data_IF_262042777675
#
_entry.id   IF_262042777675
#
_cell.length_a   1.000
_cell.length_b   1.000
_cell.length_c   1.000
_cell.angle_alpha   90.00
_cell.angle_beta   90.00
_cell.angle_gamma   90.00
#
_symmetry.space_group_name_H-M   'P 1'
#
loop_
_entity.id
_entity.type
_entity.pdbx_description
1 polymer ?
#
# COMPACT_ATOMS: atom_id res chain seq x y z
N UNK A 1 -11.29 1.83 9.63
CA UNK A 1 -10.78 2.25 9.00
C UNK A 1 -9.25 2.39 9.65
N UNK A 2 -8.66 2.61 10.82
CA UNK A 2 -7.92 3.50 11.10
C UNK A 2 -6.65 2.29 11.80
N UNK A 3 -5.19 2.68 11.82
CA UNK A 3 -3.77 1.68 12.57
C UNK A 3 -4.30 2.71 13.89
N UNK A 4 -4.45 1.65 14.90
CA UNK A 4 -3.78 1.88 16.36
C UNK A 4 -2.32 2.00 16.50
N UNK A 5 -1.54 1.45 16.06
CA UNK A 5 -0.15 1.46 15.95
C UNK A 5 0.42 1.59 15.18
N UNK A 6 1.34 2.56 15.32
CA UNK A 6 2.62 3.13 13.74
C UNK A 6 3.74 2.80 14.16
N UNK A 7 4.28 2.64 13.67
CA UNK A 7 6.45 2.76 13.43
C UNK A 7 6.44 3.26 12.09
N UNK A 8 7.46 4.08 12.26
CA UNK A 8 8.16 4.77 10.43
C UNK A 8 9.75 4.73 11.02
N UNK A 9 10.63 4.20 10.11
CA UNK A 9 12.02 4.28 10.31
C UNK A 9 12.06 4.65 8.52
N UNK A 10 12.81 5.85 8.61
CA UNK A 10 13.42 6.44 7.14
C UNK A 10 14.60 7.63 7.15
N UNK A 11 15.32 7.60 6.14
CA UNK A 11 16.27 8.48 5.91
C UNK A 11 16.57 8.42 4.48
N UNK A 12 17.16 10.07 4.24
CA UNK A 12 17.66 10.17 3.14
C UNK A 12 18.88 9.84 3.33
N UNK A 13 19.07 8.98 1.62
CA UNK A 13 20.78 8.45 1.63
C UNK A 13 21.55 9.04 0.35
N UNK A 14 20.83 9.25 -0.41
CA UNK A 14 20.89 9.64 -1.97
C UNK A 14 20.36 11.14 -2.27
N UNK A 15 19.12 11.54 -1.86
CA UNK A 15 18.86 12.38 -1.96
C UNK A 15 18.54 13.57 -1.06
N UNK A 16 19.81 13.74 -0.30
CA UNK A 16 19.61 14.69 0.67
C UNK A 16 18.98 16.05 0.52
N UNK A 17 18.94 16.55 -0.59
CA UNK A 17 18.26 17.67 -0.87
C UNK A 17 16.34 17.47 -0.98
N UNK A 18 15.70 16.66 -0.57
CA UNK A 18 14.28 16.51 -0.61
C UNK A 18 14.23 17.10 0.56
N UNK A 19 12.31 17.30 1.09
CA UNK A 19 11.61 17.45 2.41
C UNK A 19 11.68 16.12 3.19
N UNK A 20 11.11 14.68 2.12
CA UNK A 20 10.84 13.74 2.70
C UNK A 20 12.17 12.71 2.29
N UNK A 21 12.17 11.69 3.32
CA UNK A 21 13.30 10.61 3.23
C UNK A 21 13.28 9.79 1.71
N UNK A 22 14.14 9.18 1.24
CA UNK A 22 14.37 8.50 -0.19
C UNK A 22 14.01 7.08 0.18
N UNK A 23 14.76 6.70 1.55
CA UNK A 23 14.58 5.32 2.07
C UNK A 23 13.33 4.94 3.43
N UNK A 24 12.09 4.36 2.51
CA UNK A 24 10.96 4.65 4.21
C UNK A 24 10.55 2.99 4.08
N UNK A 25 10.60 2.67 5.56
CA UNK A 25 10.21 1.77 6.19
C UNK A 25 8.97 1.95 7.47
N UNK A 26 7.57 1.54 6.81
CA UNK A 26 6.19 1.72 7.87
C UNK A 26 5.46 0.36 8.33
N UNK A 27 5.33 0.28 9.35
CA UNK A 27 4.23 -0.96 9.94
C UNK A 27 3.14 0.00 10.86
N UNK A 28 2.15 -0.26 10.17
CA UNK A 28 0.50 -0.13 10.56
C UNK A 28 -0.46 -1.59 11.57
N UNK A 29 -0.16 -1.42 12.39
CA UNK A 29 -1.42 -2.15 12.76
C UNK A 29 -2.70 -1.87 13.07
N UNK A 30 -3.40 -2.22 12.10
CA UNK A 30 -4.85 -2.20 11.84
C UNK A 30 -5.51 -3.53 12.74
N UNK A 31 -6.96 -2.97 13.40
CA UNK A 31 -7.75 -4.16 13.83
C UNK A 31 -7.85 -5.23 12.91
N UNK A 32 -7.45 -6.75 12.57
CA UNK A 32 -7.42 -8.36 12.14
C UNK A 32 -6.30 -8.00 10.94
N UNK A 33 -5.30 -6.87 10.94
CA UNK A 33 -4.72 -7.05 9.78
C UNK A 33 -3.48 -6.09 10.33
N UNK A 34 -1.98 -6.59 9.70
CA UNK A 34 -0.90 -5.08 9.84
C UNK A 34 -0.88 -5.10 8.63
N UNK A 35 -0.21 -3.87 8.61
CA UNK A 35 -0.11 -3.27 6.65
C UNK A 35 1.32 -3.19 6.86
N UNK A 36 2.32 -3.20 5.82
CA UNK A 36 3.91 -3.01 6.17
C UNK A 36 4.05 -1.79 4.89
N UNK A 37 4.78 -0.93 4.84
CA UNK A 37 5.35 -0.27 3.46
C UNK A 37 6.66 0.18 3.42
N UNK A 38 7.56 -0.26 2.63
CA UNK A 38 8.22 -0.19 2.30
C UNK A 38 8.37 0.69 0.84
N UNK A 39 9.92 1.57 1.20
CA UNK A 39 9.80 2.36 -0.18
C UNK A 39 11.33 2.45 -0.28
N UNK A 40 12.16 2.38 -1.02
CA UNK A 40 13.17 3.05 -1.94
C UNK A 40 13.66 3.93 -2.94
N UNK A 41 13.54 4.83 -2.78
CA UNK A 41 12.79 5.90 -4.19
C UNK A 41 14.72 6.12 -5.01
N UNK A 42 15.33 4.97 -5.55
CA UNK A 42 16.77 5.29 -5.58
C UNK A 42 16.68 3.77 -6.52
N UNK A 43 16.10 2.62 -6.18
CA UNK A 43 16.06 1.56 -7.05
C UNK A 43 15.26 1.48 -8.39
N UNK A 44 15.43 0.87 -9.65
CA UNK A 44 14.78 0.71 -10.84
C UNK A 44 14.23 -0.86 -10.63
N UNK A 45 14.86 -1.57 -10.06
CA UNK A 45 14.32 -3.11 -9.80
C UNK A 45 13.16 -3.24 -9.84
N UNK A 46 12.48 -2.88 -8.71
CA UNK A 46 11.23 -3.47 -8.14
C UNK A 46 9.84 -2.05 -8.66
N UNK A 47 9.54 -2.59 -9.67
CA UNK A 47 8.31 -1.85 -10.13
C UNK A 47 7.17 -1.25 -9.27
N UNK A 48 7.08 -1.42 -7.79
CA UNK A 48 6.30 -1.76 -6.99
C UNK A 48 5.34 -2.93 -7.14
N UNK A 49 4.67 -3.57 -5.92
CA UNK A 49 3.87 -4.16 -5.53
C UNK A 49 3.02 -3.94 -4.39
N UNK A 50 1.72 -5.22 -4.36
CA UNK A 50 1.56 -5.88 -2.65
C UNK A 50 1.54 -7.28 -2.86
N UNK A 51 1.47 -7.34 -1.68
CA UNK A 51 1.58 -8.85 -0.81
C UNK A 51 0.30 -8.87 0.22
N UNK A 52 -0.66 -9.44 -0.46
CA UNK A 52 -1.56 -9.98 0.72
C UNK A 52 -1.21 -11.84 1.22
N UNK A 53 -1.10 -11.72 2.44
CA UNK A 53 -0.85 -13.12 3.21
C UNK A 53 -2.14 -13.44 3.71
N UNK A 54 -2.17 -14.34 3.77
CA UNK A 54 -3.12 -15.55 4.92
C UNK A 54 -2.90 -16.45 4.96
N UNK A 55 -3.77 -17.28 6.05
CA UNK A 55 -3.43 -18.46 6.79
C UNK A 55 -3.07 -19.67 5.45
N UNK A 56 -4.12 -19.48 4.37
CA UNK A 56 -4.19 -20.14 2.96
C UNK A 56 -3.30 -19.83 2.08
N UNK A 57 -2.85 -19.21 2.03
CA UNK A 57 -2.72 -18.58 0.66
C UNK A 57 -1.57 -17.49 0.53
N UNK A 58 -1.08 -16.61 -0.36
CA UNK A 58 -0.38 -15.30 0.01
C UNK A 58 -0.17 -15.36 -1.86
N UNK A 59 -1.44 -14.03 -2.17
CA UNK A 59 -1.54 -13.16 -3.42
C UNK A 59 -0.46 -12.09 -3.42
N UNK A 60 0.39 -12.58 -4.71
CA UNK A 60 1.70 -11.38 -4.98
C UNK A 60 1.55 -10.76 -6.39
N UNK A 61 1.06 -8.93 -6.12
CA UNK A 61 0.80 -8.49 -7.44
C UNK A 61 2.19 -7.29 -8.11
N UNK A 62 2.06 -7.09 -8.77
CA UNK A 62 2.36 -6.03 -9.40
C UNK A 62 2.37 -5.48 -10.39
N UNK A 63 3.04 -4.60 -11.66
CA UNK A 63 2.49 -4.01 -12.59
C UNK A 63 2.51 -4.99 -13.81
N UNK A 64 3.05 -5.98 -13.78
CA UNK A 64 2.91 -7.16 -15.04
C UNK A 64 1.98 -8.12 -14.77
N UNK A 65 1.21 -8.45 -13.22
CA UNK A 65 0.32 -8.93 -12.90
C UNK A 65 0.24 -9.69 -11.31
N UNK A 66 -0.66 -10.60 -11.37
CA UNK A 66 -0.11 -11.28 -10.22
C UNK A 66 -0.56 -12.68 -10.29
N UNK A 67 0.05 -13.43 -8.95
CA UNK A 67 0.31 -14.65 -8.72
C UNK A 67 -0.26 -14.98 -7.72
N UNK A 68 -1.11 -16.39 -6.89
CA UNK A 68 -1.99 -16.92 -6.07
C UNK A 68 -0.77 -18.16 -5.85
N UNK A 69 -0.63 -18.01 -4.44
CA UNK A 69 0.68 -19.13 -4.33
C UNK A 69 -0.13 -19.79 -2.68
N UNK A 70 -0.36 -20.92 -2.86
CA UNK A 70 -0.97 -21.94 -1.88
C UNK A 70 -0.32 -22.70 -0.66
N UNK A 71 -0.70 -22.12 0.39
CA UNK A 71 0.50 -23.31 1.63
C UNK A 71 0.29 -24.83 1.47
N UNK A 72 1.51 -25.19 1.25
CA UNK A 72 1.28 -26.91 1.53
C UNK A 72 1.69 -27.10 -0.12
N UNK A 73 1.72 -26.13 -0.76
CA UNK A 73 1.75 -26.74 -1.95
C UNK A 73 3.61 -26.21 -2.74
N UNK A 74 4.14 -27.79 -3.05
CA UNK A 74 5.58 -27.72 -3.54
C UNK A 74 5.70 -26.05 -4.56
N UNK A 75 6.68 -25.76 -4.01
CA UNK A 75 7.42 -24.49 -4.67
C UNK A 75 7.08 -24.22 -6.23
N UNK A 76 7.73 -25.73 -7.19
CA UNK A 76 7.50 -25.47 -8.61
C UNK A 76 6.29 -25.86 -8.71
N UNK A 77 5.29 -26.14 -8.13
CA UNK A 77 3.62 -26.16 -8.95
C UNK A 77 3.05 -24.88 -8.38
N UNK A 78 3.44 -23.21 -7.68
CA UNK A 78 2.90 -22.71 -7.34
C UNK A 78 3.94 -21.57 -8.53
N UNK A 79 3.10 -20.46 -8.93
CA UNK A 79 1.90 -19.90 -8.30
C UNK A 79 0.50 -21.22 -9.09
N UNK A 80 -0.16 -21.17 -8.12
CA UNK A 80 -1.48 -22.51 -8.85
C UNK A 80 -2.57 -21.00 -9.24
N UNK A 81 -2.66 -20.06 -9.46
CA UNK A 81 -3.77 -18.82 -10.30
C UNK A 81 -2.17 -18.10 -10.28
N UNK A 82 -2.06 -17.91 -12.16
CA UNK A 82 -1.41 -16.57 -12.54
C UNK A 82 -2.62 -15.83 -13.64
N UNK A 83 -2.18 -14.49 -13.29
CA UNK A 83 -2.55 -13.66 -14.69
C UNK A 83 -1.65 -12.96 -14.93
N UNK A 84 -1.23 -12.15 -16.43
CA UNK A 84 -0.59 -11.31 -16.81
C UNK A 84 -1.40 -9.90 -17.00
N UNK A 85 -0.88 -8.75 -16.86
CA UNK A 85 -1.24 -7.73 -17.07
C UNK A 85 -2.21 -7.51 -18.50
N UNK A 86 -2.80 -6.99 -19.30
CA UNK A 86 -3.41 -7.40 -20.41
C UNK A 86 -2.97 -5.64 -21.13
N UNK A 87 -3.31 -4.73 -20.25
CA UNK A 87 -3.26 -3.10 -20.41
C UNK A 87 -2.95 -2.02 -19.07
N UNK A 88 -2.69 -1.46 -19.24
CA UNK A 88 -2.64 -0.30 -18.16
C UNK A 88 -4.00 0.68 -17.34
N UNK A 89 -4.07 -0.13 -15.99
CA UNK A 89 -5.15 -0.15 -15.86
C UNK A 89 -5.27 1.54 -15.14
N UNK A 90 -4.91 2.27 -15.63
CA UNK A 90 -5.13 4.24 -15.66
C UNK A 90 -5.83 4.43 -16.93
N UNK A 91 -6.50 3.39 -17.79
CA UNK A 91 -7.48 3.25 -18.48
C UNK A 91 -8.27 3.10 -18.22
N UNK A 92 -8.82 1.68 -17.46
CA UNK A 92 -9.82 1.59 -16.97
C UNK A 92 -10.45 2.22 -15.80
N UNK A 93 -9.74 2.83 -14.99
CA UNK A 93 -9.65 3.74 -14.06
C UNK A 93 -10.55 4.95 -14.64
N UNK A 94 -9.96 6.03 -15.35
CA UNK A 94 -10.57 6.87 -16.23
C UNK A 94 -11.98 6.41 -16.81
N UNK A 95 -11.84 5.43 -17.86
CA UNK A 95 -13.49 5.28 -18.23
C UNK A 95 -13.88 4.81 -17.08
N UNK A 96 -14.36 4.12 -15.89
CA UNK A 96 -15.01 4.27 -14.94
C UNK A 96 -15.26 5.68 -14.43
N UNK A 97 -14.48 6.40 -14.31
CA UNK A 97 -14.49 7.78 -13.84
C UNK A 97 -15.81 8.49 -14.79
N UNK A 98 -15.43 8.57 -16.30
CA UNK A 98 -16.28 8.98 -17.72
C UNK A 98 -17.31 9.11 -17.48
N UNK A 99 -18.08 7.36 -16.97
CA UNK A 99 -18.76 6.50 -17.13
C UNK A 99 -19.73 7.28 -15.85
N UNK A 100 -19.45 7.43 -14.57
CA UNK A 100 -19.96 7.55 -13.80
C UNK A 100 -20.37 9.03 -13.90
N UNK A 101 -19.79 9.97 -14.65
CA UNK A 101 -20.17 11.00 -14.82
C UNK A 101 -21.07 11.09 -15.89
N UNK A 102 -21.35 10.60 -16.68
CA UNK A 102 -22.61 10.12 -17.69
C UNK A 102 -23.42 9.28 -16.84
N UNK A 103 -23.78 8.47 -15.87
CA UNK A 103 -24.32 7.76 -15.17
C UNK A 103 -24.78 8.09 -14.04
N UNK A 104 -24.19 8.97 -13.04
CA UNK A 104 -24.42 9.67 -11.94
C UNK A 104 -24.24 8.47 -10.67
N UNK A 105 -23.46 7.28 -11.15
CA UNK A 105 -23.12 6.52 -10.47
C UNK A 105 -21.99 6.51 -9.33
N UNK A 106 -21.69 6.11 -8.27
CA UNK A 106 -20.48 6.30 -7.69
C UNK A 106 -19.25 5.46 -8.32
N UNK A 107 -17.86 6.07 -8.06
CA UNK A 107 -16.83 5.52 -8.87
C UNK A 107 -16.42 4.83 -8.29
N UNK A 108 -15.78 3.84 -8.72
CA UNK A 108 -14.69 2.87 -7.81
C UNK A 108 -13.65 3.12 -6.55
N UNK A 109 -13.39 4.32 -6.68
CA UNK A 109 -12.48 5.45 -5.79
C UNK A 109 -13.16 6.64 -5.67
N UNK A 110 -14.03 6.23 -4.57
CA UNK A 110 -14.79 7.65 -4.51
C UNK A 110 -13.84 8.59 -3.31
N UNK A 111 -14.40 9.67 -2.82
CA UNK A 111 -13.37 10.21 -2.33
C UNK A 111 -12.74 10.20 -1.13
N UNK A 112 -14.35 9.20 -0.42
CA UNK A 112 -13.63 8.92 1.14
C UNK A 112 -12.78 7.92 1.13
N UNK A 113 -12.68 6.83 0.37
CA UNK A 113 -11.66 5.67 -0.29
C UNK A 113 -10.00 6.35 -0.15
N UNK A 114 -10.45 7.47 -1.07
CA UNK A 114 -9.02 8.56 -0.89
C UNK A 114 -8.36 8.97 0.44
N UNK A 115 -9.31 9.59 1.25
CA UNK A 115 -9.13 10.17 2.54
C UNK A 115 -8.75 8.91 3.79
N UNK A 116 -9.57 8.06 3.38
CA UNK A 116 -8.94 6.65 3.82
C UNK A 116 -7.65 5.91 3.69
N UNK A 117 -7.06 6.07 2.27
CA UNK A 117 -5.85 5.89 1.80
C UNK A 117 -4.87 6.94 2.53
N UNK A 118 -5.22 8.11 2.41
CA UNK A 118 -4.43 8.95 2.73
C UNK A 118 -3.71 9.24 3.87
N UNK A 119 -4.83 8.76 5.02
CA UNK A 119 -4.31 8.49 6.50
C UNK A 119 -3.37 7.68 7.02
N UNK A 120 -3.42 7.23 6.16
CA UNK A 120 -2.15 5.71 6.56
C UNK A 120 -0.77 6.16 6.65
N UNK A 121 -0.58 7.13 5.62
CA UNK A 121 0.97 7.70 4.94
C UNK A 121 0.90 9.06 6.08
N UNK A 122 -0.24 9.79 6.35
CA UNK A 122 -0.31 11.12 7.11
C UNK A 122 0.50 10.58 8.63
N UNK A 123 -0.87 9.93 9.19
CA UNK A 123 0.07 8.63 10.38
C UNK A 123 1.16 8.55 10.79
N UNK A 124 1.63 8.03 9.73
CA UNK A 124 3.51 7.27 9.65
C UNK A 124 4.48 8.38 9.65
N UNK A 125 3.66 9.45 8.51
CA UNK A 125 4.90 10.73 9.05
C UNK A 125 4.84 11.59 10.44
N UNK A 126 3.73 11.34 10.91
CA UNK A 126 3.39 11.56 12.37
C UNK A 126 4.53 10.59 13.18
N UNK A 127 4.66 9.73 13.03
CA UNK A 127 5.29 9.12 13.86
C UNK A 127 6.75 8.99 13.42
N UNK A 128 7.22 9.20 12.19
CA UNK A 128 8.92 9.98 11.45
C UNK A 128 8.96 11.08 12.09
N UNK A 129 8.44 11.65 12.12
CA UNK A 129 8.37 13.66 12.75
C UNK A 129 8.58 13.55 14.20
N UNK A 130 8.14 12.32 15.16
CA UNK A 130 8.50 12.19 16.47
C UNK A 130 9.25 11.10 16.76
N UNK A 131 9.24 10.19 17.22
CA UNK A 131 10.02 8.89 17.84
C UNK A 131 10.20 7.92 17.02
N UNK A 132 9.57 8.24 16.11
CA UNK A 132 9.79 6.86 15.07
C UNK A 132 8.58 5.55 14.84
N UNK A 133 7.45 5.96 16.29
CA UNK A 133 6.55 5.27 16.54
C UNK A 133 5.37 6.47 17.17
N UNK A 134 3.89 5.82 16.87
CA UNK A 134 2.58 6.96 17.46
C UNK A 134 1.90 5.63 17.68
N UNK A 135 0.90 5.50 18.74
CA UNK A 135 -0.36 5.17 18.95
C UNK A 135 -1.64 6.15 18.79
N UNK A 136 -2.60 5.41 18.14
CA UNK A 136 -3.69 6.18 17.19
C UNK A 136 -4.79 6.23 17.39
N UNK A 137 -6.25 6.96 18.02
CA UNK A 137 -5.25 8.59 18.12
C UNK A 137 -4.90 8.76 19.09
N UNK A 138 -3.99 9.58 18.83
CA UNK A 138 -3.15 9.96 20.20
C UNK A 138 -4.03 10.24 21.33
N UNK A 139 -3.61 10.28 22.85
CA UNK A 139 -4.58 10.43 23.79
C UNK A 139 -4.42 11.97 24.04
N UNK A 140 -3.68 13.01 23.14
CA UNK A 140 -4.18 14.60 23.76
C UNK A 140 -4.52 15.77 22.71
N UNK A 141 -5.43 14.61 21.69
CA UNK A 141 -5.86 16.17 20.64
C UNK A 141 -7.19 16.25 22.04
N UNK A 142 -7.13 16.97 22.66
CA UNK A 142 -8.37 18.17 22.92
C UNK A 142 -8.07 19.56 22.77
#
# INVERSE_FOLDING_TARGET
DQPRHVQMLADKYIFEQWDCPDTVQAALRYPGVDVLYEGMMASSIDDGGLEFRGTNATLKLNRSGFGVYHEGVPAKDNPVVKADSFRDGTIDHMQNFFDCIKTRNEPNAPVEAGVAAARAGQIANLAYRGTGQIAWPPKNLA
#
